data_IF_905595349128
#
_entry.id   IF_905595349128
#
_cell.length_a   1.000
_cell.length_b   1.000
_cell.length_c   1.000
_cell.angle_alpha   90.00
_cell.angle_beta   90.00
_cell.angle_gamma   90.00
#
_symmetry.space_group_name_H-M   'P 1'
#
loop_
_entity.id
_entity.type
_entity.pdbx_description
1 polymer ?
#
# COMPACT_ATOMS: atom_id res chain seq x y z
N UNK A 1 -51.76 37.83 31.57
CA UNK A 1 -51.35 36.44 31.24
C UNK A 1 -50.11 35.99 30.53
N UNK A 2 -48.77 35.93 30.98
CA UNK A 2 -47.45 35.89 30.64
C UNK A 2 -47.32 34.73 29.28
N UNK A 3 -47.26 35.58 28.53
CA UNK A 3 -46.46 34.52 27.25
C UNK A 3 -45.42 33.29 27.45
N UNK A 4 -45.49 32.23 27.27
CA UNK A 4 -44.51 31.16 27.02
C UNK A 4 -44.32 30.97 25.91
N UNK A 5 -42.40 31.27 25.95
CA UNK A 5 -41.83 31.34 24.10
C UNK A 5 -41.53 30.07 24.38
N UNK A 6 -41.58 28.97 23.47
CA UNK A 6 -41.35 28.00 23.22
C UNK A 6 -40.49 27.72 22.27
N UNK A 7 -39.12 27.64 22.74
CA UNK A 7 -37.49 27.53 22.10
C UNK A 7 -38.01 25.96 20.71
N UNK A 8 -38.00 26.05 19.80
CA UNK A 8 -37.53 25.15 19.07
C UNK A 8 -36.25 24.45 19.17
N UNK A 9 -35.53 23.41 19.14
CA UNK A 9 -34.08 22.92 19.47
C UNK A 9 -34.20 22.25 18.26
N UNK A 10 -33.73 23.17 16.90
CA UNK A 10 -33.31 21.97 15.64
C UNK A 10 -31.95 21.28 15.87
N UNK A 11 -32.52 19.98 15.44
CA UNK A 11 -31.40 19.18 15.73
C UNK A 11 -31.00 18.83 14.11
N UNK A 12 -29.62 19.61 14.21
CA UNK A 12 -28.88 18.87 12.85
C UNK A 12 -28.11 17.65 12.85
N UNK A 13 -29.02 16.76 12.30
CA UNK A 13 -28.20 15.10 12.34
C UNK A 13 -27.04 15.65 11.22
N UNK A 14 -25.67 15.79 10.81
CA UNK A 14 -24.94 15.77 10.77
C UNK A 14 -24.37 14.49 10.31
N UNK A 15 -25.00 13.84 9.16
CA UNK A 15 -24.71 12.73 7.89
C UNK A 15 -23.02 13.12 7.02
N UNK A 16 -21.99 12.35 8.28
CA UNK A 16 -20.55 12.62 7.91
C UNK A 16 -20.73 11.62 6.45
N UNK A 17 -20.40 11.86 5.32
CA UNK A 17 -20.43 11.28 3.93
C UNK A 17 -19.16 11.44 4.10
N UNK A 18 -18.86 10.04 4.33
CA UNK A 18 -17.74 9.40 3.97
C UNK A 18 -17.68 9.49 2.91
N UNK A 19 -17.42 10.29 1.46
CA UNK A 19 -17.24 10.29 0.69
C UNK A 19 -16.00 9.24 0.04
N UNK A 20 -17.01 7.81 -0.25
CA UNK A 20 -16.05 6.44 -0.81
C UNK A 20 -14.71 7.19 -1.64
N UNK A 21 -13.45 7.67 -1.90
CA UNK A 21 -12.73 7.61 -2.79
C UNK A 21 -12.47 6.65 -3.18
N UNK A 22 -13.40 5.83 -3.83
CA UNK A 22 -13.08 4.98 -4.73
C UNK A 22 -12.36 5.13 -5.99
N UNK A 23 -10.82 4.91 -5.43
CA UNK A 23 -9.70 4.26 -6.18
C UNK A 23 -9.39 3.45 -6.84
N UNK A 24 -10.75 2.74 -6.91
CA UNK A 24 -10.09 1.17 -7.99
C UNK A 24 -9.59 1.51 -9.45
N UNK A 25 -9.34 0.82 -9.12
CA UNK A 25 -8.27 0.56 -10.95
C UNK A 25 -9.17 0.66 -12.12
N UNK A 26 -8.72 0.57 -13.57
CA UNK A 26 -9.70 0.32 -14.88
C UNK A 26 -9.25 -0.03 -15.49
N UNK A 27 -10.38 -0.93 -16.61
CA UNK A 27 -10.07 -1.60 -17.73
C UNK A 27 -10.72 -1.48 -19.12
N UNK A 28 -10.05 -0.45 -20.00
CA UNK A 28 -10.77 -0.98 -21.39
C UNK A 28 -10.88 -1.94 -22.36
N UNK A 29 -11.57 -2.14 -22.35
CA UNK A 29 -11.73 -3.83 -23.75
C UNK A 29 -12.38 -2.89 -24.73
N UNK A 30 -11.89 -3.05 -25.56
CA UNK A 30 -12.33 -2.55 -27.07
C UNK A 30 -12.29 -3.99 -28.68
N UNK A 31 -13.40 -3.54 -28.80
CA UNK A 31 -13.57 -4.71 -30.22
C UNK A 31 -14.06 -4.13 -31.56
N UNK A 32 -13.88 -4.93 -32.84
CA UNK A 32 -14.14 -4.49 -34.25
C UNK A 32 -15.75 -4.83 -34.32
N UNK A 33 -16.67 -3.51 -34.28
CA UNK A 33 -17.91 -3.92 -34.66
C UNK A 33 -18.39 -5.04 -35.76
N UNK A 34 -19.70 -5.44 -35.16
CA UNK A 34 -20.55 -6.61 -35.92
C UNK A 34 -21.18 -5.78 -36.83
N UNK A 35 -21.30 -5.92 -38.28
CA UNK A 35 -21.64 -5.48 -39.31
C UNK A 35 -22.95 -6.07 -39.52
N UNK A 36 -23.36 -7.13 -38.97
CA UNK A 36 -25.27 -7.70 -39.24
C UNK A 36 -26.42 -6.64 -38.89
N UNK A 37 -27.06 -6.17 -39.91
CA UNK A 37 -27.96 -4.60 -39.79
C UNK A 37 -28.73 -5.11 -38.53
N UNK A 38 -28.81 -6.28 -38.00
CA UNK A 38 -30.08 -6.69 -37.03
C UNK A 38 -29.29 -6.43 -35.87
N UNK A 39 -28.01 -6.03 -35.70
CA UNK A 39 -27.33 -5.74 -34.10
C UNK A 39 -28.20 -5.42 -33.51
N UNK A 40 -28.45 -5.32 -32.28
CA UNK A 40 -29.17 -4.33 -31.55
C UNK A 40 -28.07 -3.63 -29.84
N UNK A 41 -27.10 -4.93 -29.64
CA UNK A 41 -26.87 -4.36 -28.27
C UNK A 41 -24.98 -5.77 -28.35
N UNK A 42 -24.36 -4.73 -27.82
CA UNK A 42 -23.33 -5.94 -26.88
C UNK A 42 -23.81 -5.50 -25.71
N UNK A 43 -23.09 -6.90 -24.73
CA UNK A 43 -22.88 -7.19 -23.61
C UNK A 43 -21.52 -7.72 -23.31
N UNK A 44 -20.61 -6.78 -22.22
CA UNK A 44 -19.71 -7.09 -21.93
C UNK A 44 -19.84 -7.66 -20.15
N UNK A 45 -19.11 -9.00 -20.61
CA UNK A 45 -18.99 -9.66 -19.49
C UNK A 45 -17.07 -10.03 -18.47
N UNK A 46 -17.66 -9.54 -17.18
CA UNK A 46 -16.16 -9.54 -16.72
C UNK A 46 -16.16 -10.47 -15.34
N UNK A 47 -15.34 -11.41 -15.09
CA UNK A 47 -15.24 -12.07 -14.11
C UNK A 47 -13.22 -11.93 -13.33
N UNK A 48 -13.22 -12.76 -12.25
CA UNK A 48 -11.77 -13.09 -11.54
C UNK A 48 -11.86 -14.12 -11.51
N UNK A 49 -12.02 -15.03 -12.63
CA UNK A 49 -11.39 -16.48 -12.82
C UNK A 49 -12.03 -16.18 -14.45
N UNK A 50 -10.98 -16.82 -15.18
CA UNK A 50 -11.58 -17.53 -16.60
C UNK A 50 -12.36 -17.75 -16.99
N UNK A 51 -13.24 -17.74 -17.30
CA UNK A 51 -14.80 -17.98 -18.14
C UNK A 51 -15.67 -18.22 -16.70
N UNK A 52 -15.66 -17.78 -16.23
CA UNK A 52 -16.41 -17.06 -15.10
C UNK A 52 -16.59 -16.00 -14.63
N UNK A 53 -17.87 -16.03 -15.53
CA UNK A 53 -18.08 -14.31 -15.15
C UNK A 53 -19.37 -13.79 -14.45
N UNK A 54 -19.52 -12.77 -14.03
CA UNK A 54 -21.19 -12.04 -13.47
C UNK A 54 -21.87 -11.52 -14.11
N UNK A 55 -23.08 -10.71 -13.46
CA UNK A 55 -23.79 -10.38 -14.39
C UNK A 55 -23.02 -9.46 -15.35
N UNK A 56 -23.32 -9.89 -16.67
CA UNK A 56 -22.84 -8.71 -17.89
C UNK A 56 -23.24 -7.39 -17.91
N UNK A 57 -22.64 -6.35 -18.28
CA UNK A 57 -23.12 -4.97 -18.69
C UNK A 57 -23.46 -4.85 -20.11
N UNK A 58 -24.05 -4.27 -20.37
CA UNK A 58 -24.88 -3.85 -21.78
C UNK A 58 -24.24 -2.54 -21.98
N UNK A 59 -23.55 -2.30 -23.58
CA UNK A 59 -23.40 -1.00 -23.71
C UNK A 59 -23.86 -0.51 -24.84
N UNK A 60 -24.92 -0.83 -25.27
CA UNK A 60 -25.49 -0.46 -26.67
C UNK A 60 -24.35 -1.09 -27.97
N UNK A 61 -24.86 0.16 -28.55
CA UNK A 61 -23.73 -0.31 -29.63
C UNK A 61 -22.30 0.41 -29.83
N UNK A 62 -21.97 0.33 -28.89
CA UNK A 62 -20.50 1.09 -28.46
C UNK A 62 -19.68 -0.34 -28.48
N UNK A 63 -18.50 0.11 -28.96
CA UNK A 63 -17.10 -0.78 -29.06
C UNK A 63 -16.22 -1.17 -28.32
N UNK A 64 -17.00 -0.35 -27.60
CA UNK A 64 -15.47 -0.09 -26.25
C UNK A 64 -16.47 -0.15 -25.03
N UNK A 65 -15.54 -0.48 -23.65
CA UNK A 65 -16.00 -0.54 -22.46
C UNK A 65 -15.24 -0.30 -21.50
N UNK A 66 -15.50 0.78 -20.69
CA UNK A 66 -14.17 0.78 -19.32
C UNK A 66 -15.03 0.34 -18.36
N UNK A 67 -14.62 -1.03 -17.77
CA UNK A 67 -14.81 -0.82 -16.26
C UNK A 67 -13.73 -0.22 -15.10
N UNK A 68 -14.55 0.34 -14.60
CA UNK A 68 -14.22 1.40 -13.35
C UNK A 68 -14.23 0.64 -12.17
N UNK A 69 -13.15 1.07 -10.94
CA UNK A 69 -13.53 0.66 -9.84
C UNK A 69 -13.30 -0.88 -9.34
N UNK A 70 -12.06 -1.39 -10.27
CA UNK A 70 -11.67 -2.99 -10.18
C UNK A 70 -10.34 -2.60 -8.93
N UNK A 71 -10.58 -4.06 -8.00
CA UNK A 71 -9.58 -4.28 -6.98
C UNK A 71 -8.33 -4.26 -7.27
N UNK A 72 -7.36 -3.62 -6.69
CA UNK A 72 -5.93 -3.92 -7.04
C UNK A 72 -4.77 -4.95 -6.72
N UNK A 73 -4.05 -5.56 -7.64
CA UNK A 73 -3.40 -6.62 -7.48
C UNK A 73 -4.71 -7.77 -8.16
N UNK A 74 -5.74 -7.55 -8.76
CA UNK A 74 -6.77 -8.78 -8.93
C UNK A 74 -6.75 -8.72 -10.73
N UNK A 75 -6.96 -10.04 -10.93
CA UNK A 75 -6.69 -10.22 -12.48
C UNK A 75 -8.44 -10.29 -13.02
N UNK A 76 -8.99 -9.70 -13.75
CA UNK A 76 -9.76 -9.56 -14.69
C UNK A 76 -9.88 -9.93 -15.54
N UNK A 77 -11.12 -11.05 -15.93
CA UNK A 77 -11.42 -11.42 -17.47
C UNK A 77 -12.50 -10.74 -18.35
N UNK A 78 -12.57 -10.91 -19.58
CA UNK A 78 -13.57 -10.02 -19.83
C UNK A 78 -13.94 -10.52 -21.37
N UNK A 79 -15.18 -10.77 -21.50
CA UNK A 79 -15.32 -11.29 -22.82
C UNK A 79 -16.61 -10.43 -23.50
N UNK A 80 -17.05 -10.55 -24.66
CA UNK A 80 -18.47 -10.03 -25.28
C UNK A 80 -19.00 -10.69 -26.08
N UNK A 81 -19.84 -10.61 -25.94
CA UNK A 81 -21.68 -11.29 -27.00
C UNK A 81 -21.86 -9.96 -28.00
N UNK A 82 -22.70 -10.03 -28.92
CA UNK A 82 -23.29 -9.57 -29.82
C UNK A 82 -25.20 -9.81 -29.31
N UNK A 83 -26.01 -8.99 -29.36
CA UNK A 83 -27.30 -9.50 -29.08
C UNK A 83 -28.37 -8.51 -30.24
N UNK A 84 -28.87 -9.34 -31.22
CA UNK A 84 -29.92 -9.28 -32.24
C UNK A 84 -31.56 -8.56 -31.51
N UNK A 85 -32.22 -7.91 -32.78
CA UNK A 85 -33.44 -7.16 -32.47
C UNK A 85 -34.42 -8.44 -31.92
N UNK A 86 -33.60 -9.71 -32.07
CA UNK A 86 -34.92 -10.85 -32.01
C UNK A 86 -34.73 -11.36 -30.44
N UNK A 87 -33.35 -11.21 -29.70
CA UNK A 87 -33.06 -11.18 -28.43
C UNK A 87 -32.36 -11.93 -28.43
N UNK A 88 -31.70 -12.79 -29.65
CA UNK A 88 -30.47 -14.18 -29.93
C UNK A 88 -29.41 -13.58 -29.46
N UNK A 89 -28.53 -13.88 -28.23
CA UNK A 89 -27.59 -13.70 -27.70
C UNK A 89 -26.11 -14.69 -28.89
N UNK A 90 -24.88 -13.88 -29.02
CA UNK A 90 -24.18 -14.75 -30.09
C UNK A 90 -23.23 -15.66 -28.46
N UNK A 91 -22.18 -16.67 -29.55
CA UNK A 91 -21.45 -17.04 -28.19
C UNK A 91 -20.39 -16.30 -27.77
N UNK A 92 -19.38 -16.06 -26.99
CA UNK A 92 -18.00 -15.36 -25.93
C UNK A 92 -17.76 -15.13 -26.82
N UNK A 93 -16.67 -14.07 -27.46
CA UNK A 93 -15.78 -13.41 -28.11
C UNK A 93 -14.52 -14.49 -27.14
N UNK A 94 -13.68 -14.16 -28.29
CA UNK A 94 -12.25 -14.77 -27.25
C UNK A 94 -11.86 -13.84 -25.90
N UNK A 95 -11.48 -14.16 -24.82
CA UNK A 95 -11.34 -14.00 -23.50
C UNK A 95 -10.01 -12.78 -23.41
N UNK A 96 -10.02 -12.10 -23.15
CA UNK A 96 -8.92 -11.15 -22.57
C UNK A 96 -8.64 -11.11 -21.50
N UNK A 97 -7.41 -10.73 -20.85
CA UNK A 97 -7.76 -10.48 -19.43
C UNK A 97 -6.79 -8.97 -19.37
N UNK A 98 -6.63 -8.47 -17.84
CA UNK A 98 -5.81 -7.59 -17.12
C UNK A 98 -5.93 -7.75 -15.58
N UNK A 99 -4.61 -7.53 -15.31
CA UNK A 99 -4.00 -7.72 -13.82
C UNK A 99 -4.23 -5.72 -13.91
N UNK A 100 -4.89 -5.84 -12.11
CA UNK A 100 -4.98 -4.31 -12.27
C UNK A 100 -3.79 -4.07 -11.32
N UNK A 101 -3.04 -3.02 -11.80
CA UNK A 101 -1.68 -2.56 -11.32
C UNK A 101 -2.01 -1.94 -9.31
N UNK A 102 -1.39 -2.44 -8.44
CA UNK A 102 -0.99 -1.96 -7.24
C UNK A 102 -0.47 -0.55 -7.59
N UNK A 103 -1.23 0.53 -6.61
CA UNK A 103 -0.64 2.30 -6.62
C UNK A 103 -0.26 2.54 -5.56
N UNK A 104 -0.20 1.44 -4.36
CA UNK A 104 -0.04 1.87 -2.91
C UNK A 104 0.82 1.71 -2.47
N UNK A 105 1.64 2.18 -1.55
CA UNK A 105 3.57 1.55 -0.94
C UNK A 105 3.06 1.19 0.19
N UNK A 106 4.04 0.33 0.79
CA UNK A 106 3.94 -0.30 1.83
C UNK A 106 4.24 0.63 2.88
N UNK A 107 3.44 0.42 4.18
CA UNK A 107 3.83 0.77 5.37
C UNK A 107 5.01 -0.08 6.28
N UNK A 108 5.65 0.86 6.63
CA UNK A 108 7.17 0.28 7.54
C UNK A 108 7.03 0.65 8.50
N UNK A 109 7.22 0.12 10.00
CA UNK A 109 7.26 0.33 11.26
C UNK A 109 8.55 -0.29 12.09
N UNK A 110 9.28 0.61 12.68
CA UNK A 110 9.94 -0.34 13.37
C UNK A 110 9.42 -0.48 15.09
N UNK A 111 9.53 -1.20 15.82
CA UNK A 111 8.75 -1.33 16.74
C UNK A 111 9.71 -1.91 18.28
N UNK A 112 10.88 -2.25 17.55
CA UNK A 112 12.31 -2.50 18.87
C UNK A 112 13.38 -2.00 17.56
N UNK A 113 14.36 -1.51 18.41
CA UNK A 113 14.25 -1.29 20.06
C UNK A 113 13.45 -0.12 20.30
N UNK A 114 12.83 1.31 19.50
CA UNK A 114 11.70 2.06 19.81
C UNK A 114 10.93 2.08 18.93
N UNK A 115 9.80 2.72 19.44
CA UNK A 115 8.83 3.10 18.22
C UNK A 115 8.81 4.50 17.88
N UNK A 116 9.76 5.27 18.46
CA UNK A 116 9.92 6.44 18.08
C UNK A 116 11.35 7.09 16.88
N UNK A 117 11.48 8.14 16.26
CA UNK A 117 12.41 8.61 15.07
C UNK A 117 13.69 8.81 15.86
N UNK A 118 13.92 8.43 16.69
CA UNK A 118 15.67 8.21 17.49
C UNK A 118 15.79 7.15 18.72
N UNK A 119 17.00 6.95 18.68
CA UNK A 119 17.57 6.02 19.77
C UNK A 119 19.11 6.07 20.00
N UNK A 120 19.33 5.94 21.49
CA UNK A 120 20.37 6.19 22.09
C UNK A 120 21.06 5.12 22.30
N UNK A 121 21.70 4.50 22.27
CA UNK A 121 23.02 2.93 22.61
C UNK A 121 24.18 2.84 23.14
N UNK A 122 24.85 2.53 23.90
CA UNK A 122 26.30 2.52 24.11
C UNK A 122 26.72 1.15 23.64
N UNK A 123 25.91 0.22 23.08
CA UNK A 123 26.25 -0.92 22.05
C UNK A 123 26.63 -0.84 20.49
N UNK A 124 27.75 -1.16 20.09
CA UNK A 124 28.24 -1.08 18.90
C UNK A 124 27.52 -1.80 17.65
N UNK A 125 26.52 -2.86 17.87
CA UNK A 125 25.68 -3.32 16.96
C UNK A 125 24.34 -2.90 17.62
N UNK A 126 23.53 -3.20 16.40
CA UNK A 126 21.79 -3.12 17.05
C UNK A 126 20.99 -4.05 16.12
N UNK A 127 20.22 -4.53 16.72
CA UNK A 127 19.43 -5.43 16.43
C UNK A 127 17.71 -4.75 16.10
N UNK A 128 16.99 -4.86 14.86
CA UNK A 128 15.86 -4.00 15.17
C UNK A 128 14.43 -5.16 14.29
N UNK A 129 13.68 -4.71 14.92
CA UNK A 129 12.24 -5.44 14.47
C UNK A 129 11.09 -4.13 14.43
N UNK A 130 10.25 -5.09 13.09
CA UNK A 130 8.98 -4.00 12.81
C UNK A 130 8.20 -4.87 12.01
N UNK A 131 7.05 -4.52 11.29
CA UNK A 131 6.43 -4.63 10.76
C UNK A 131 6.54 -4.08 9.70
N UNK A 132 5.74 -4.51 8.37
CA UNK A 132 5.69 -3.96 7.04
C UNK A 132 3.94 -4.40 6.71
N UNK A 133 3.27 -3.43 5.90
CA UNK A 133 1.87 -3.76 5.38
C UNK A 133 1.54 -3.23 4.39
N UNK A 134 1.16 -3.75 2.90
CA UNK A 134 0.59 -3.11 2.12
C UNK A 134 -0.48 -3.87 1.65
N UNK A 135 -1.88 -3.49 0.70
CA UNK A 135 -2.87 -4.02 0.58
C UNK A 135 -2.93 -5.36 -0.52
N UNK A 136 -2.19 -5.41 -1.62
CA UNK A 136 -1.77 -6.77 -2.14
C UNK A 136 -0.33 -7.36 -2.05
N UNK A 137 0.38 -6.69 -0.61
CA UNK A 137 1.36 -7.57 -0.22
C UNK A 137 2.51 -7.05 -0.39
N UNK A 138 3.51 -7.35 1.36
CA UNK A 138 5.06 -6.97 1.16
C UNK A 138 5.99 -7.87 0.49
N UNK A 139 6.54 -8.01 -0.36
CA UNK A 139 7.17 -8.83 -1.23
C UNK A 139 8.69 -9.02 -0.68
N UNK A 140 9.50 -7.70 -0.12
CA UNK A 140 10.80 -7.29 1.00
C UNK A 140 10.77 -6.38 1.39
N UNK A 141 11.71 -6.29 2.07
CA UNK A 141 12.03 -5.27 3.29
C UNK A 141 13.58 -5.37 3.41
N UNK A 142 13.93 -4.24 3.14
CA UNK A 142 15.47 -4.17 2.69
C UNK A 142 15.87 -2.81 4.32
N UNK A 143 17.60 -2.78 4.38
CA UNK A 143 17.76 -0.98 5.11
C UNK A 143 19.36 -0.96 4.49
N UNK A 144 19.61 0.24 5.37
CA UNK A 144 20.83 0.88 4.62
C UNK A 144 21.03 1.79 6.03
N UNK A 145 22.61 1.87 6.43
CA UNK A 145 23.14 2.65 7.26
C UNK A 145 24.03 3.92 6.49
N UNK A 146 23.71 4.93 6.81
CA UNK A 146 24.38 6.30 6.75
C UNK A 146 26.02 5.92 6.71
N UNK A 147 26.38 5.69 7.58
CA UNK A 147 27.78 5.06 7.91
C UNK A 147 28.23 3.99 7.86
N UNK A 148 27.89 3.16 6.39
CA UNK A 148 27.74 2.11 6.31
C UNK A 148 27.11 0.68 6.32
N UNK A 149 27.08 -0.57 5.41
CA UNK A 149 26.21 -1.33 5.53
C UNK A 149 25.04 -1.07 5.35
N UNK A 150 24.13 -2.46 4.69
CA UNK A 150 22.90 -2.80 4.01
C UNK A 150 22.54 -3.95 4.02
N UNK A 151 21.42 -4.67 3.63
CA UNK A 151 20.69 -6.08 3.73
C UNK A 151 19.70 -6.11 3.29
N UNK A 152 18.96 -7.38 3.16
CA UNK A 152 17.38 -7.53 3.12
C UNK A 152 17.27 -8.34 4.77
N UNK A 153 15.85 -7.65 5.32
CA UNK A 153 15.50 -8.09 6.54
C UNK A 153 15.10 -9.52 6.50
N UNK A 154 15.09 -10.50 7.79
CA UNK A 154 14.43 -11.52 7.14
C UNK A 154 12.84 -11.60 7.91
N UNK A 155 11.83 -11.98 6.81
CA UNK A 155 10.45 -11.46 6.63
C UNK A 155 10.25 -10.25 6.40
N UNK A 156 8.96 -10.25 5.99
CA UNK A 156 8.15 -9.28 5.42
C UNK A 156 7.10 -8.75 6.14
N UNK A 157 6.24 -9.66 6.17
CA UNK A 157 5.09 -8.89 7.40
C UNK A 157 5.62 -8.23 8.96
N UNK A 158 6.16 -9.36 9.70
CA UNK A 158 6.88 -8.84 10.63
C UNK A 158 8.45 -9.25 9.88
N UNK A 159 9.45 -8.52 10.18
CA UNK A 159 10.58 -8.39 9.76
C UNK A 159 11.60 -8.39 10.88
N UNK A 160 12.51 -8.75 10.60
CA UNK A 160 14.51 -8.66 11.44
C UNK A 160 15.19 -8.40 10.99
N UNK A 161 16.35 -7.40 11.34
CA UNK A 161 17.07 -6.89 11.14
C UNK A 161 18.34 -7.21 11.83
N UNK A 162 19.40 -8.43 12.17
CA UNK A 162 19.96 -8.56 13.14
C UNK A 162 21.95 -8.12 12.88
N UNK A 163 22.49 -7.49 13.76
CA UNK A 163 24.36 -7.12 13.72
C UNK A 163 24.23 -5.99 13.00
N UNK A 164 23.39 -5.12 13.30
CA UNK A 164 23.75 -3.59 12.44
C UNK A 164 25.41 -2.85 12.75
N UNK A 165 26.37 -2.87 12.68
CA UNK A 165 27.03 -2.08 12.62
C UNK A 165 26.75 -0.75 13.41
N UNK A 166 27.25 -0.04 13.92
CA UNK A 166 27.30 1.47 14.53
C UNK A 166 28.85 1.83 14.32
N UNK A 167 28.67 2.96 14.01
CA UNK A 167 29.71 4.14 14.03
C UNK A 167 29.36 4.53 14.96
N UNK A 168 30.48 5.41 16.18
CA UNK A 168 30.28 6.10 17.28
C UNK A 168 29.60 7.61 16.38
N UNK A 169 28.98 8.26 17.55
CA UNK A 169 28.00 9.58 16.81
C UNK A 169 27.19 8.75 16.11
N UNK A 170 26.13 9.63 14.82
CA UNK A 170 25.16 9.05 14.67
C UNK A 170 25.21 7.92 13.36
N UNK A 171 24.07 7.40 13.47
CA UNK A 171 23.57 6.51 12.07
C UNK A 171 22.52 6.57 11.77
N UNK A 172 22.53 7.17 10.79
CA UNK A 172 20.88 7.23 9.99
C UNK A 172 20.35 5.72 9.23
N UNK A 173 19.52 5.14 9.70
CA UNK A 173 19.22 3.92 9.41
C UNK A 173 18.09 4.20 8.34
N UNK A 174 17.71 3.24 7.42
CA UNK A 174 16.51 3.35 6.44
C UNK A 174 15.80 2.38 6.37
N UNK A 175 14.80 1.99 6.58
CA UNK A 175 14.11 0.36 6.08
C UNK A 175 13.07 0.94 4.96
N UNK A 176 13.02 0.01 4.44
CA UNK A 176 12.33 0.43 2.61
C UNK A 176 11.86 -0.77 2.80
N UNK A 177 10.28 -0.93 2.83
CA UNK A 177 9.18 -1.97 2.32
C UNK A 177 8.84 -1.55 0.80
N UNK A 178 8.99 -2.92 0.04
CA UNK A 178 8.69 -3.26 -1.37
C UNK A 178 7.22 -3.97 -1.59
N UNK A 179 6.28 -3.40 -2.80
CA UNK A 179 5.68 -4.79 -3.23
C UNK A 179 5.93 -5.25 -4.34
N UNK A 180 5.02 -6.06 -4.89
CA UNK A 180 4.82 -6.47 -6.14
C UNK A 180 5.05 -5.86 -7.30
N UNK A 181 4.07 -4.57 -7.24
CA UNK A 181 4.17 -4.20 -8.49
C UNK A 181 5.19 -2.92 -8.65
N UNK A 182 6.15 -2.72 -7.18
CA UNK A 182 7.58 -1.92 -7.12
C UNK A 182 7.29 -0.36 -6.59
N UNK A 183 5.81 -0.83 -5.46
CA UNK A 183 5.70 0.40 -4.84
C UNK A 183 6.19 0.33 -3.35
N UNK A 184 7.16 1.45 -2.97
CA UNK A 184 7.89 1.76 -1.83
C UNK A 184 7.43 2.77 -1.09
N UNK A 185 7.72 1.89 0.07
CA UNK A 185 7.62 3.09 1.77
C UNK A 185 8.75 2.60 2.28
N UNK A 186 9.15 3.39 3.46
CA UNK A 186 10.32 3.59 4.19
C UNK A 186 9.93 4.28 5.92
N UNK A 187 11.09 3.81 6.20
CA UNK A 187 11.33 4.61 7.86
C UNK A 187 12.04 4.78 8.09
N UNK A 188 12.88 6.03 8.87
CA UNK A 188 14.08 6.34 9.02
C UNK A 188 14.10 6.25 10.49
N UNK A 189 14.70 5.42 11.10
CA UNK A 189 15.91 5.91 12.82
C UNK A 189 17.21 6.35 12.38
N UNK A 190 16.84 7.70 13.55
CA UNK A 190 18.47 8.33 13.21
C UNK A 190 18.95 7.49 15.10
N UNK A 191 19.73 6.93 14.67
CA UNK A 191 20.83 6.16 15.90
C UNK A 191 21.32 7.14 16.81
N UNK A 192 21.99 7.35 18.07
CA UNK A 192 23.28 7.88 18.20
C UNK A 192 23.72 6.82 18.99
N UNK A 193 24.96 6.28 18.36
CA UNK A 193 26.16 5.62 19.32
C UNK A 193 26.69 6.04 20.24
N UNK A 194 26.73 6.35 22.01
CA UNK A 194 27.83 7.07 22.63
C UNK A 194 28.54 5.68 23.32
N UNK A 195 29.87 5.29 22.61
CA UNK A 195 30.90 4.24 23.53
C UNK A 195 31.19 4.20 24.99
N UNK A 196 31.08 3.47 25.89
CA UNK A 196 31.43 4.14 27.30
C UNK A 196 32.79 4.65 27.32
N UNK A 197 32.78 5.85 28.20
CA UNK A 197 34.36 6.29 28.60
C UNK A 197 35.35 5.76 29.21
N UNK A 198 36.09 4.89 28.61
CA UNK A 198 37.22 3.76 29.49
C UNK A 198 38.62 4.21 29.50
N UNK A 199 38.27 6.17 29.54
CA UNK A 199 39.83 6.61 29.71
C UNK A 199 39.69 6.98 31.46
N UNK A 200 40.25 6.91 32.00
CA UNK A 200 40.33 7.05 33.57
C UNK A 200 40.92 8.81 33.59
N UNK A 201 40.27 8.95 34.90
CA UNK A 201 40.74 10.51 35.26
C UNK A 201 42.57 10.50 35.41
N UNK A 202 43.41 11.64 34.71
CA UNK A 202 44.57 11.98 35.20
C UNK A 202 44.51 12.26 36.87
N UNK A 203 45.87 11.09 37.33
CA UNK A 203 46.02 11.46 38.85
C UNK A 203 46.25 12.92 39.31
N UNK A 204 45.65 13.36 40.82
CA UNK A 204 45.72 14.70 40.91
C UNK A 204 47.17 14.98 41.35
N UNK A 205 47.50 16.62 41.16
CA UNK A 205 48.40 16.69 40.76
C UNK A 205 48.53 17.82 42.39
N UNK A 206 50.03 18.21 42.58
CA UNK A 206 49.84 19.64 44.17
C UNK A 206 49.65 19.00 44.99
N UNK A 207 50.27 17.63 45.63
CA UNK A 207 50.08 17.18 46.63
C UNK A 207 50.83 18.34 47.77
N UNK A 208 50.85 18.43 48.44
CA UNK A 208 51.79 18.71 49.59
C UNK A 208 50.76 18.51 50.87
N UNK A 209 52.25 18.35 51.96
CA UNK A 209 51.76 17.65 53.04
C UNK A 209 52.02 19.06 54.21
N UNK A 210 51.45 19.30 54.81
CA UNK A 210 51.48 20.42 56.26
C UNK A 210 52.27 19.97 57.26
#
# INVERSE_FOLDING_TARGET
>A
MKKQHLFLVTLAISLSLVGSVVFGGSATVRWQANTEPDLQEYRVYTGTASRTYGTPTPVGKATSYTANNLDEGVTYYFAVTAVDTAGNESAFSQEVYKIIPDTHAPSVTITSPTTGTTYETAQSTLNLNGTAADNVGVVEVRWTNSTGGSGTASGTTNWSISGINLTPGENIIVVAARDHDGNEGTYTLTVTYTPPDTTAPAPPSGITVE
#
